data_IF_966049335264
#
_entry.id   IF_966049335264
#
_cell.length_a   1.000
_cell.length_b   1.000
_cell.length_c   1.000
_cell.angle_alpha   90.00
_cell.angle_beta   90.00
_cell.angle_gamma   90.00
#
_symmetry.space_group_name_H-M   'P 1'
#
loop_
_entity.id
_entity.type
_entity.pdbx_description
1 polymer ?
#
# COMPACT_ATOMS: atom_id res chain seq x y z
N UNK A 1 8.59 6.89 30.64
CA UNK A 1 8.65 7.12 29.42
C UNK A 1 7.72 7.67 28.55
N UNK A 2 8.86 8.98 27.64
CA UNK A 2 7.86 10.07 27.49
C UNK A 2 7.37 10.19 25.66
N UNK A 3 7.39 8.66 25.13
CA UNK A 3 6.81 8.49 23.96
C UNK A 3 5.58 8.16 23.98
N UNK A 4 5.27 8.78 22.65
CA UNK A 4 3.29 8.96 21.96
C UNK A 4 3.70 8.53 20.65
N UNK A 5 2.85 7.26 21.05
CA UNK A 5 2.92 6.57 19.34
C UNK A 5 1.41 7.08 18.92
N UNK A 6 0.88 7.47 18.08
CA UNK A 6 -0.40 7.20 17.69
C UNK A 6 -0.81 7.98 16.66
N UNK A 7 -2.11 7.72 15.53
CA UNK A 7 -2.16 8.09 14.51
C UNK A 7 -3.68 8.77 14.41
N UNK A 8 -3.34 9.78 13.20
CA UNK A 8 -4.73 10.88 13.12
C UNK A 8 -5.25 10.18 11.91
N UNK A 9 -6.50 10.86 11.69
CA UNK A 9 -7.52 10.70 10.68
C UNK A 9 -7.56 12.45 9.93
N UNK A 10 -7.66 12.90 9.23
CA UNK A 10 -8.06 13.81 8.53
C UNK A 10 -9.39 13.64 7.97
N UNK A 11 -10.11 14.53 8.81
CA UNK A 11 -11.86 14.80 8.63
C UNK A 11 -12.19 15.97 8.57
N UNK A 12 -13.01 16.26 7.49
CA UNK A 12 -13.17 17.89 7.67
C UNK A 12 -12.62 19.33 7.72
N UNK A 13 -11.12 19.32 7.02
CA UNK A 13 -10.25 19.76 7.24
C UNK A 13 -9.02 19.92 8.62
N UNK A 14 -9.75 18.68 9.37
CA UNK A 14 -8.89 18.96 10.47
C UNK A 14 -8.56 17.41 11.09
N UNK A 15 -7.40 17.41 12.00
CA UNK A 15 -6.94 15.67 12.47
C UNK A 15 -7.42 15.58 13.52
N UNK A 16 -8.48 14.29 13.53
CA UNK A 16 -8.88 13.71 14.88
C UNK A 16 -7.84 12.36 14.96
N UNK A 17 -7.94 11.90 16.07
CA UNK A 17 -7.24 10.67 16.89
C UNK A 17 -8.13 9.81 15.99
N UNK A 18 -7.17 8.86 15.48
CA UNK A 18 -7.69 7.75 14.95
C UNK A 18 -8.55 6.68 15.91
N UNK A 19 -8.83 6.36 16.82
CA UNK A 19 -8.67 5.83 17.78
C UNK A 19 -9.27 6.85 19.44
N UNK A 20 -10.13 6.25 20.02
CA UNK A 20 -10.84 6.35 21.34
C UNK A 20 -9.49 6.21 22.68
N UNK A 21 -8.73 4.81 22.04
CA UNK A 21 -7.66 4.63 23.26
C UNK A 21 -6.30 5.41 22.82
N UNK A 22 -5.99 6.04 21.37
CA UNK A 22 -4.94 7.18 21.09
C UNK A 22 -5.50 8.19 21.49
N UNK A 23 -6.75 9.28 22.01
CA UNK A 23 -6.95 9.85 22.23
C UNK A 23 -6.15 10.04 24.06
N UNK A 24 -6.96 9.18 25.04
CA UNK A 24 -6.49 8.67 26.47
C UNK A 24 -5.23 8.70 26.36
N UNK A 25 -4.40 7.71 25.55
CA UNK A 25 -3.31 7.95 25.79
C UNK A 25 -2.38 9.25 25.97
N UNK A 26 -2.62 9.90 24.82
CA UNK A 26 -2.17 11.20 24.48
C UNK A 26 -2.67 12.36 25.75
N UNK A 27 -3.46 12.23 26.47
CA UNK A 27 -4.10 12.73 27.28
C UNK A 27 -2.83 12.00 28.69
N UNK A 28 -3.03 10.80 28.74
CA UNK A 28 -1.59 10.54 29.97
C UNK A 28 -0.62 10.94 29.60
N UNK A 29 -0.26 10.55 28.32
CA UNK A 29 1.06 11.62 27.98
C UNK A 29 1.43 13.13 28.15
N UNK A 30 0.10 13.90 28.19
CA UNK A 30 0.14 14.98 28.78
C UNK A 30 0.59 15.55 30.03
N UNK A 31 -0.19 14.72 30.42
CA UNK A 31 -0.09 14.93 31.68
C UNK A 31 0.63 14.20 32.61
N UNK A 32 1.86 13.80 32.13
CA UNK A 32 3.10 13.41 32.72
C UNK A 32 4.40 14.57 32.04
N UNK A 33 4.17 15.32 31.30
CA UNK A 33 4.86 16.38 30.93
C UNK A 33 4.81 17.52 32.18
N UNK A 34 6.05 17.87 32.62
CA UNK A 34 6.04 19.21 33.53
C UNK A 34 5.91 20.35 32.99
N UNK A 35 4.89 21.20 33.30
CA UNK A 35 4.75 22.54 33.12
C UNK A 35 6.23 23.66 32.84
N UNK A 36 5.86 23.99 31.39
CA UNK A 36 6.74 24.83 31.24
C UNK A 36 7.96 24.01 29.85
N UNK A 37 7.58 22.62 30.09
CA UNK A 37 8.47 21.72 28.99
C UNK A 37 8.12 22.43 27.49
N UNK A 38 9.28 22.30 26.66
CA UNK A 38 8.92 22.59 25.22
C UNK A 38 8.88 21.32 24.91
N UNK A 39 7.55 21.17 23.99
CA UNK A 39 7.16 19.72 23.22
C UNK A 39 7.41 19.80 21.43
N UNK A 40 8.53 18.98 20.90
CA UNK A 40 8.33 18.90 19.71
C UNK A 40 7.52 17.79 18.68
N UNK A 41 6.74 18.25 17.52
CA UNK A 41 6.38 16.99 16.97
C UNK A 41 6.66 17.14 16.09
N UNK A 42 6.58 15.21 15.33
CA UNK A 42 7.22 15.15 13.97
C UNK A 42 5.80 14.16 13.52
N UNK A 43 5.27 14.97 12.02
CA UNK A 43 4.61 14.48 11.45
C UNK A 43 5.12 13.83 10.03
N UNK A 44 4.21 12.67 9.61
CA UNK A 44 4.95 11.83 8.28
C UNK A 44 2.86 11.96 7.48
N UNK A 45 2.78 11.75 7.02
CA UNK A 45 1.97 11.70 6.14
C UNK A 45 1.96 10.21 5.43
N UNK A 46 1.56 9.42 6.24
CA UNK A 46 1.50 7.31 5.60
C UNK A 46 0.26 6.96 4.80
N UNK A 47 0.43 7.26 3.18
CA UNK A 47 -0.81 6.43 2.84
C UNK A 47 -1.17 5.11 3.35
N UNK A 48 -2.49 4.90 2.66
CA UNK A 48 -3.13 3.27 3.22
C UNK A 48 -2.39 2.60 2.23
N UNK A 49 -1.11 1.63 2.75
CA UNK A 49 -0.21 1.32 2.24
C UNK A 49 -1.53 -0.48 1.80
N UNK A 50 -0.69 -1.17 0.89
CA UNK A 50 -1.55 -2.73 0.40
C UNK A 50 -1.24 -3.11 1.83
N UNK A 51 -2.18 -4.15 2.26
CA UNK A 51 -1.55 -5.23 3.13
C UNK A 51 -0.57 -6.42 2.94
N UNK A 52 0.13 -6.99 4.17
CA UNK A 52 0.85 -8.01 4.14
C UNK A 52 0.07 -9.19 3.44
N UNK A 53 -1.24 -8.82 3.89
CA UNK A 53 -1.90 -10.72 3.24
C UNK A 53 -2.38 -10.24 1.84
N UNK A 54 -2.41 -9.04 0.87
CA UNK A 54 -2.75 -8.98 0.11
C UNK A 54 -1.33 -9.48 -0.90
N UNK A 55 -0.60 -8.89 -0.54
CA UNK A 55 0.63 -9.26 -1.07
C UNK A 55 0.79 -10.58 -1.28
N UNK A 56 1.01 -11.10 -0.04
CA UNK A 56 1.22 -12.63 -0.20
C UNK A 56 0.53 -13.46 -1.15
N UNK A 57 -0.97 -12.79 -1.23
CA UNK A 57 -2.04 -13.49 -2.12
C UNK A 57 -1.62 -13.53 -3.17
N UNK A 58 -1.07 -12.30 -4.13
CA UNK A 58 -0.96 -11.96 -5.57
C UNK A 58 0.53 -12.69 -5.62
N UNK A 59 1.39 -12.51 -4.70
CA UNK A 59 2.73 -13.49 -5.51
C UNK A 59 2.55 -14.93 -5.35
N UNK A 60 1.39 -15.74 -4.79
CA UNK A 60 0.82 -17.07 -5.01
C UNK A 60 0.32 -16.75 -6.40
N UNK A 61 -0.60 -15.91 -6.72
CA UNK A 61 -1.53 -16.00 -7.99
C UNK A 61 -0.55 -15.68 -8.78
N UNK A 62 -0.28 -15.17 -8.81
CA UNK A 62 1.46 -14.61 -10.16
C UNK A 62 2.43 -16.24 -10.36
N UNK A 63 2.52 -16.63 -9.20
CA UNK A 63 3.28 -17.84 -9.41
C UNK A 63 2.73 -19.11 -9.89
N UNK A 64 0.96 -19.84 -9.67
CA UNK A 64 0.30 -20.24 -10.24
C UNK A 64 0.44 -19.87 -11.70
N UNK A 65 -0.12 -18.58 -12.48
CA UNK A 65 -0.32 -18.48 -13.56
C UNK A 65 1.03 -18.55 -14.42
N UNK A 66 1.90 -18.18 -13.44
CA UNK A 66 3.39 -17.86 -14.55
C UNK A 66 3.69 -19.63 -14.87
N UNK A 67 3.40 -20.44 -13.43
CA UNK A 67 3.48 -21.98 -14.10
C UNK A 67 2.63 -22.47 -15.27
N UNK A 68 1.47 -22.21 -15.03
CA UNK A 68 0.05 -22.50 -15.95
C UNK A 68 0.45 -21.97 -17.64
N UNK A 69 0.82 -21.02 -17.66
CA UNK A 69 1.24 -20.03 -18.97
C UNK A 69 2.81 -20.45 -19.56
N UNK A 70 3.46 -21.12 -18.75
CA UNK A 70 4.95 -21.27 -19.09
C UNK A 70 5.85 -19.89 -19.14
N UNK A 71 5.34 -19.05 -18.16
CA UNK A 71 6.02 -18.03 -18.19
C UNK A 71 7.08 -17.66 -17.24
N UNK A 72 7.62 -16.33 -16.88
CA UNK A 72 8.26 -16.15 -15.64
C UNK A 72 7.66 -15.37 -14.57
N UNK A 73 7.42 -15.09 -13.47
CA UNK A 73 6.86 -14.34 -11.96
C UNK A 73 7.34 -12.90 -12.52
N UNK A 74 8.50 -12.47 -13.76
CA UNK A 74 8.68 -11.25 -13.35
C UNK A 74 7.81 -10.72 -14.35
N UNK A 75 7.83 -11.70 -16.11
CA UNK A 75 6.95 -11.09 -16.75
C UNK A 75 5.28 -11.21 -16.39
N UNK A 76 5.17 -12.40 -15.60
CA UNK A 76 3.59 -12.12 -14.89
C UNK A 76 3.33 -10.85 -14.15
N UNK A 77 4.43 -10.67 -13.33
CA UNK A 77 4.15 -9.18 -12.49
C UNK A 77 3.77 -7.79 -13.66
N UNK A 78 4.34 -7.56 -14.78
CA UNK A 78 4.57 -6.81 -16.07
C UNK A 78 2.99 -6.74 -16.38
N UNK A 79 2.54 -8.11 -17.01
CA UNK A 79 1.37 -8.16 -17.34
C UNK A 79 0.35 -7.74 -16.35
N UNK A 80 0.61 -7.74 -15.36
CA UNK A 80 -1.04 -7.67 -14.04
C UNK A 80 -0.86 -6.44 -13.96
N UNK A 81 0.96 -5.77 -13.83
CA UNK A 81 0.80 -4.20 -13.32
C UNK A 81 0.37 -3.92 -14.20
N UNK A 82 0.63 -4.03 -15.75
CA UNK A 82 -0.54 -3.04 -17.37
C UNK A 82 -1.50 -3.30 -17.25
N UNK A 83 -2.23 -4.72 -17.11
CA UNK A 83 -3.80 -4.52 -17.11
C UNK A 83 -4.34 -4.09 -15.80
N UNK A 84 -3.97 -3.37 -14.53
CA UNK A 84 -4.49 -2.96 -13.42
C UNK A 84 -4.00 -2.01 -13.70
N UNK A 85 -3.40 -1.04 -14.72
CA UNK A 85 -3.11 0.61 -14.79
C UNK A 85 -1.74 1.34 -13.70
N UNK A 86 -1.02 0.18 -13.28
CA UNK A 86 0.16 0.44 -12.64
C UNK A 86 1.38 0.84 -13.56
N UNK A 87 1.45 1.24 -14.42
CA UNK A 87 2.38 1.16 -15.23
C UNK A 87 2.18 2.77 -15.76
N UNK A 88 3.10 3.67 -15.96
CA UNK A 88 3.10 5.40 -15.64
C UNK A 88 4.44 5.35 -16.84
N UNK A 89 3.79 6.33 -17.98
CA UNK A 89 5.13 6.91 -18.36
C UNK A 89 5.40 8.08 -18.30
N UNK A 90 6.55 7.68 -17.87
CA UNK A 90 7.79 9.16 -17.51
C UNK A 90 8.61 9.45 -18.45
N UNK A 91 9.26 10.74 -18.68
CA UNK A 91 10.35 10.85 -19.34
C UNK A 91 11.02 11.10 -18.90
N UNK A 92 12.75 10.41 -18.99
CA UNK A 92 13.54 10.54 -18.57
C UNK A 92 15.18 10.62 -19.20
N UNK A 93 15.93 11.65 -19.54
CA UNK A 93 16.72 12.14 -20.38
C UNK A 93 16.08 12.52 -21.75
N UNK A 94 14.99 12.94 -21.77
CA UNK A 94 14.60 13.23 -23.07
C UNK A 94 13.50 12.25 -23.78
N UNK A 95 13.64 11.25 -23.72
CA UNK A 95 12.90 9.67 -23.20
C UNK A 95 11.95 9.58 -23.14
N UNK A 96 10.30 8.76 -23.55
CA UNK A 96 9.53 8.42 -22.58
C UNK A 96 9.83 6.44 -22.48
N UNK A 97 9.37 6.41 -21.16
CA UNK A 97 9.44 5.15 -20.75
C UNK A 97 8.55 5.15 -20.15
N UNK A 98 8.10 3.33 -19.93
CA UNK A 98 6.88 3.39 -18.92
C UNK A 98 7.16 2.30 -18.42
N UNK A 99 6.78 3.03 -16.70
CA UNK A 99 7.72 2.58 -15.21
C UNK A 99 6.62 1.73 -14.65
N UNK A 100 6.66 0.32 -14.17
CA UNK A 100 5.70 -0.27 -13.10
C UNK A 100 5.98 -0.30 -11.82
N UNK A 101 5.35 0.23 -11.04
CA UNK A 101 5.08 0.69 -9.55
C UNK A 101 5.31 -0.88 -9.11
N UNK A 102 5.91 -0.72 -7.70
CA UNK A 102 6.25 -1.91 -7.19
C UNK A 102 5.31 -2.41 -6.38
N UNK A 103 5.13 -3.47 -6.23
CA UNK A 103 4.24 -3.88 -5.56
C UNK A 103 4.20 -3.88 -3.98
N UNK A 104 5.21 -3.74 -3.21
CA UNK A 104 5.33 -3.03 -2.10
C UNK A 104 5.53 -1.74 -2.04
N UNK A 105 5.19 -1.00 -2.69
CA UNK A 105 4.60 0.49 -2.65
C UNK A 105 3.23 0.78 -3.02
N UNK A 106 2.28 -0.22 -3.41
CA UNK A 106 1.16 0.09 -3.73
C UNK A 106 -0.01 0.02 -2.67
N UNK A 107 -1.05 0.77 -2.68
CA UNK A 107 -2.18 1.14 -2.02
C UNK A 107 -2.79 -0.67 -1.68
N UNK A 108 -3.93 -0.23 -0.88
CA UNK A 108 -4.51 -1.15 -0.80
C UNK A 108 -5.23 -1.45 -2.04
N UNK A 109 -6.34 -0.03 -2.25
CA UNK A 109 -7.03 -0.54 -3.81
C UNK A 109 -6.47 -0.79 -4.98
N UNK A 110 -4.61 -0.20 -5.08
CA UNK A 110 -4.02 -0.77 -6.05
C UNK A 110 -3.58 -2.36 -6.06
N UNK A 111 -3.41 -2.83 -4.75
CA UNK A 111 -3.00 -4.48 -5.00
C UNK A 111 -4.54 -4.94 -5.01
N UNK A 112 -5.56 -4.55 -4.50
CA UNK A 112 -7.16 -4.93 -5.15
C UNK A 112 -7.31 -5.01 -6.54
N UNK A 113 -6.75 -3.70 -7.29
CA UNK A 113 -6.72 -4.00 -8.41
C UNK A 113 -5.84 -4.71 -9.30
N UNK A 114 -4.48 -5.24 -8.62
CA UNK A 114 -3.60 -5.95 -9.19
C UNK A 114 -4.02 -7.30 -8.78
N UNK A 115 -4.84 -8.03 -8.00
CA UNK A 115 -5.56 -9.18 -7.18
C UNK A 115 -6.41 -9.43 -8.76
N UNK A 116 -7.48 -8.37 -8.56
CA UNK A 116 -8.43 -8.45 -9.82
C UNK A 116 -7.90 -8.69 -11.46
N UNK A 117 -6.68 -7.75 -11.61
CA UNK A 117 -6.18 -8.21 -13.14
C UNK A 117 -5.50 -10.10 -13.22
N UNK A 118 -4.83 -10.37 -12.39
CA UNK A 118 -4.63 -11.60 -12.03
C UNK A 118 -5.49 -12.74 -12.20
N UNK A 119 -7.14 -12.42 -11.85
CA UNK A 119 -8.01 -13.42 -11.98
C UNK A 119 -8.56 -13.36 -12.99
N UNK A 120 -8.86 -12.25 -13.58
CA UNK A 120 -9.07 -12.29 -15.35
C UNK A 120 -8.33 -12.53 -15.94
N UNK A 121 -6.58 -13.06 -15.63
CA UNK A 121 -5.79 -13.13 -16.77
C UNK A 121 -5.93 -14.58 -16.52
N UNK A 122 -6.25 -15.35 -15.06
CA UNK A 122 -6.51 -16.69 -15.41
C UNK A 122 -7.90 -17.12 -15.81
N UNK A 123 -8.73 -15.98 -15.74
CA UNK A 123 -10.09 -16.74 -16.58
C UNK A 123 -9.79 -16.30 -18.30
N UNK A 124 -8.76 -15.72 -18.98
CA UNK A 124 -8.71 -15.76 -20.28
C UNK A 124 -7.92 -17.08 -20.58
N UNK A 125 -6.94 -17.34 -19.63
CA UNK A 125 -6.56 -18.73 -20.10
C UNK A 125 -7.00 -20.26 -19.63
N UNK A 126 -7.66 -19.99 -18.92
CA UNK A 126 -8.98 -21.10 -18.41
C UNK A 126 -8.21 -21.77 -17.01
N UNK A 127 -7.78 -20.95 -16.48
CA UNK A 127 -6.89 -20.72 -14.97
C UNK A 127 -7.66 -20.15 -13.95
N UNK A 128 -8.92 -20.71 -13.22
CA UNK A 128 -9.30 -19.86 -12.44
C UNK A 128 -8.97 -19.72 -11.40
N UNK A 129 -8.37 -18.39 -10.58
CA UNK A 129 -7.71 -18.13 -9.46
C UNK A 129 -8.98 -17.95 -8.21
N UNK A 130 -9.28 -18.38 -7.45
CA UNK A 130 -10.29 -18.17 -6.30
C UNK A 130 -9.57 -17.60 -5.28
#
# INVERSE_FOLDING_TARGET
>A
MNHFNGKFIKKNGRLDFSTLAASKQFEVYVSNIPEGSIVEFFYEVTHDDGTLPQLAKLHVMLKHLANHIGETVENMKLLVKDKAGLCIAREVAGKEYFLAKSFGECSKEELSLAIQAAIEIGQEVNFPLV
#
